data_IF_571728438570
#
_entry.id   IF_571728438570
#
_cell.length_a   1.000
_cell.length_b   1.000
_cell.length_c   1.000
_cell.angle_alpha   90.00
_cell.angle_beta   90.00
_cell.angle_gamma   90.00
#
_symmetry.space_group_name_H-M   'P 1'
#
loop_
_entity.id
_entity.type
_entity.pdbx_description
1 polymer ?
#
# COMPACT_ATOMS: atom_id res chain seq x y z
N UNK A 1 37.15 31.98 -14.73
CA UNK A 1 36.73 31.29 -13.71
C UNK A 1 35.14 29.98 -14.01
N UNK A 2 34.78 29.05 -14.38
CA UNK A 2 33.67 28.46 -13.79
C UNK A 2 32.91 28.10 -12.56
N UNK A 3 31.97 28.43 -12.15
CA UNK A 3 31.77 28.68 -11.00
C UNK A 3 30.11 28.05 -11.03
N UNK A 4 29.70 26.96 -10.80
CA UNK A 4 28.68 26.65 -10.62
C UNK A 4 28.14 24.94 -11.03
N UNK A 5 28.79 24.12 -9.84
CA UNK A 5 27.95 22.96 -10.30
C UNK A 5 28.07 22.22 -8.55
N UNK A 6 26.40 22.62 -8.19
CA UNK A 6 26.11 22.29 -7.24
C UNK A 6 25.82 20.39 -7.30
N UNK A 7 26.30 19.23 -6.93
CA UNK A 7 26.36 17.84 -6.86
C UNK A 7 24.93 17.77 -6.99
N UNK A 8 23.57 17.90 -7.70
CA UNK A 8 22.62 17.63 -7.40
C UNK A 8 22.32 16.16 -7.74
N UNK A 9 22.91 15.48 -6.69
CA UNK A 9 22.61 14.16 -6.25
C UNK A 9 21.23 13.16 -6.04
N UNK A 10 20.39 12.61 -7.14
CA UNK A 10 19.08 12.18 -6.98
C UNK A 10 18.97 11.44 -5.29
N UNK A 11 17.53 11.66 -3.97
CA UNK A 11 17.74 11.60 -3.23
C UNK A 11 17.88 9.79 -3.58
N UNK A 12 17.87 8.98 -2.55
CA UNK A 12 17.93 7.17 -2.36
C UNK A 12 16.19 7.26 -2.24
N UNK A 13 16.15 6.23 -3.37
CA UNK A 13 15.01 5.38 -2.91
C UNK A 13 15.30 4.40 -2.34
N UNK A 14 13.94 4.39 -1.45
CA UNK A 14 14.05 3.26 -0.09
C UNK A 14 12.95 2.51 -0.71
N UNK A 15 13.16 1.21 -1.29
CA UNK A 15 11.76 0.51 -1.07
C UNK A 15 11.15 0.08 -0.01
N UNK A 16 10.03 -0.61 0.27
CA UNK A 16 9.53 -1.26 1.57
C UNK A 16 8.76 -2.13 0.65
N UNK A 17 8.68 -3.51 1.06
CA UNK A 17 7.69 -4.58 0.85
C UNK A 17 6.68 -4.48 2.11
N UNK A 18 5.55 -4.45 1.73
CA UNK A 18 4.80 -5.64 3.14
C UNK A 18 4.28 -6.35 3.14
N UNK A 19 4.94 -7.11 3.50
CA UNK A 19 4.44 -8.84 3.41
C UNK A 19 3.45 -9.39 4.32
N UNK A 20 2.15 -9.80 3.47
CA UNK A 20 1.17 -10.62 3.98
C UNK A 20 0.91 -11.99 4.15
N UNK A 21 1.96 -12.29 3.46
CA UNK A 21 1.94 -13.90 3.43
C UNK A 21 2.51 -14.87 4.66
N UNK A 22 1.77 -16.39 4.23
CA UNK A 22 2.21 -17.08 5.58
C UNK A 22 3.92 -17.46 5.38
N UNK A 23 3.79 -17.16 6.90
CA UNK A 23 5.29 -17.68 7.58
C UNK A 23 6.12 -16.64 7.09
N UNK A 24 7.23 -16.63 7.96
CA UNK A 24 8.76 -15.67 7.03
C UNK A 24 8.89 -15.46 5.60
N UNK A 25 9.10 -14.42 5.46
CA UNK A 25 9.94 -13.79 3.98
C UNK A 25 11.47 -14.82 3.92
N UNK A 26 11.52 -15.39 2.69
CA UNK A 26 12.70 -15.58 2.25
C UNK A 26 13.58 -15.31 1.21
N UNK A 27 12.88 -14.35 -0.05
CA UNK A 27 13.46 -14.23 -1.17
C UNK A 27 14.38 -13.20 -0.55
N UNK A 28 15.60 -13.08 -1.41
CA UNK A 28 16.61 -11.87 -1.92
C UNK A 28 16.06 -10.56 -1.35
N UNK A 29 16.45 -9.87 -0.54
CA UNK A 29 15.93 -8.29 -0.41
C UNK A 29 17.22 -7.89 -1.85
N UNK A 30 17.97 -8.23 -2.46
CA UNK A 30 18.59 -7.40 -3.17
C UNK A 30 17.60 -7.81 -4.61
N UNK A 31 17.15 -6.69 -5.09
CA UNK A 31 16.17 -7.03 -6.46
C UNK A 31 16.43 -7.76 -7.34
N UNK A 32 18.15 -7.28 -7.65
CA UNK A 32 18.64 -7.94 -8.73
C UNK A 32 18.84 -9.70 -8.74
N UNK A 33 19.26 -9.78 -7.67
CA UNK A 33 18.49 -11.45 -7.14
C UNK A 33 17.86 -12.22 -7.86
N UNK A 34 16.23 -11.24 -7.62
CA UNK A 34 14.69 -11.93 -7.81
C UNK A 34 14.51 -11.53 -9.68
N UNK A 35 15.31 -10.70 -10.56
CA UNK A 35 15.06 -10.68 -11.76
C UNK A 35 15.86 -12.26 -12.68
N UNK A 36 14.91 -12.52 -13.26
CA UNK A 36 15.47 -13.58 -13.90
C UNK A 36 16.92 -12.99 -15.27
N UNK A 37 17.99 -14.19 -15.62
CA UNK A 37 18.74 -13.82 -16.33
C UNK A 37 19.73 -12.62 -15.73
N UNK A 38 19.35 -12.28 -14.79
CA UNK A 38 20.44 -11.33 -13.87
C UNK A 38 21.95 -11.49 -13.73
N UNK A 39 22.22 -12.70 -14.41
CA UNK A 39 24.03 -12.59 -15.08
C UNK A 39 23.72 -12.19 -16.28
N UNK A 40 23.14 -12.15 -17.21
CA UNK A 40 22.85 -11.64 -18.35
C UNK A 40 22.21 -10.14 -18.43
N UNK A 41 21.87 -9.80 -17.61
CA UNK A 41 21.24 -8.40 -18.26
C UNK A 41 21.63 -7.61 -16.77
N UNK A 42 22.37 -7.75 -16.19
CA UNK A 42 22.91 -6.75 -14.81
C UNK A 42 22.65 -5.58 -14.73
N UNK A 43 23.31 -5.07 -15.92
CA UNK A 43 23.65 -3.82 -16.32
C UNK A 43 22.40 -3.13 -16.45
N UNK A 44 21.39 -3.69 -16.66
CA UNK A 44 20.21 -2.98 -16.64
C UNK A 44 19.24 -2.83 -15.69
N UNK A 45 19.58 -4.24 -14.78
CA UNK A 45 18.83 -4.21 -13.53
C UNK A 45 18.72 -3.11 -12.46
N UNK A 46 17.90 -2.52 -12.01
CA UNK A 46 18.11 -1.65 -10.35
C UNK A 46 19.06 -2.58 -9.76
N UNK A 47 19.78 -2.24 -9.09
CA UNK A 47 20.66 -2.67 -7.72
C UNK A 47 20.10 -2.37 -6.18
N UNK A 48 19.52 -2.14 -5.98
CA UNK A 48 18.74 -1.80 -4.53
C UNK A 48 18.42 -3.05 -3.78
N UNK A 49 18.85 -2.39 -2.49
CA UNK A 49 17.90 -3.32 -1.36
C UNK A 49 16.81 -2.67 -1.21
N UNK A 50 15.53 -3.74 -0.64
CA UNK A 50 14.20 -3.17 0.60
C UNK A 50 13.96 -3.78 1.33
N UNK A 51 13.59 -2.98 2.15
CA UNK A 51 12.90 -3.60 3.52
C UNK A 51 12.10 -4.25 3.36
N UNK A 52 11.96 -5.06 4.03
CA UNK A 52 10.92 -6.25 4.18
C UNK A 52 10.01 -6.14 5.27
N UNK A 53 8.47 -5.57 5.67
CA UNK A 53 7.79 -5.16 6.66
C UNK A 53 6.52 -6.56 6.76
N UNK A 54 6.82 -7.44 7.63
CA UNK A 54 5.91 -8.19 7.77
C UNK A 54 4.71 -7.97 8.61
N UNK A 55 3.35 -7.90 8.09
CA UNK A 55 2.07 -7.48 8.52
C UNK A 55 1.60 -8.55 9.34
N UNK A 56 2.49 -9.16 9.72
CA UNK A 56 2.01 -10.54 10.97
C UNK A 56 2.20 -9.83 12.19
N UNK A 57 3.17 -8.88 11.99
CA UNK A 57 3.29 -7.80 13.33
C UNK A 57 2.72 -7.13 13.83
N UNK A 58 1.70 -6.71 12.99
CA UNK A 58 0.81 -5.91 13.41
C UNK A 58 -1.06 -5.97 13.49
N UNK A 59 -1.19 -6.06 14.81
CA UNK A 59 -2.89 -5.87 14.65
C UNK A 59 -3.90 -5.37 13.71
N UNK A 60 -4.79 -5.55 13.48
CA UNK A 60 -5.52 -4.21 12.82
C UNK A 60 -6.13 -3.36 13.79
N UNK A 61 -6.40 -3.52 15.08
CA UNK A 61 -6.04 -1.92 15.89
C UNK A 61 -5.04 -1.21 15.83
N UNK A 62 -3.94 -1.42 15.93
CA UNK A 62 -2.52 -0.31 16.24
C UNK A 62 -2.18 -0.31 14.66
N UNK A 63 -3.25 -0.88 13.67
CA UNK A 63 -2.80 -0.03 11.86
C UNK A 63 -4.08 1.35 11.94
N UNK A 64 -4.83 0.50 12.75
CA UNK A 64 -5.73 1.95 12.73
C UNK A 64 -5.67 3.04 13.54
N UNK A 65 -5.20 2.89 15.07
CA UNK A 65 -3.88 3.65 16.00
C UNK A 65 -3.03 4.94 14.98
N UNK A 66 -2.77 4.24 13.78
CA UNK A 66 -1.60 4.75 13.39
C UNK A 66 -2.43 5.91 12.31
N UNK A 67 -3.34 5.80 12.08
CA UNK A 67 -4.50 7.06 11.74
C UNK A 67 -3.96 7.66 10.04
N UNK A 68 -3.35 7.01 9.26
CA UNK A 68 -2.47 7.03 8.43
C UNK A 68 -2.86 6.61 6.85
N UNK A 69 -3.05 6.82 5.70
CA UNK A 69 -2.69 6.06 4.31
C UNK A 69 -2.40 4.83 4.41
N UNK A 70 -1.35 5.04 4.58
CA UNK A 70 -0.41 3.57 4.41
C UNK A 70 -0.67 2.72 5.42
N UNK A 71 -1.23 3.49 6.96
CA UNK A 71 -1.68 2.13 7.56
C UNK A 71 -3.08 1.46 6.90
N UNK A 72 -3.94 2.26 5.96
CA UNK A 72 -5.05 2.18 5.21
C UNK A 72 -4.69 0.50 4.55
N UNK A 73 -3.83 1.19 3.60
CA UNK A 73 -3.50 0.37 2.25
C UNK A 73 -3.06 -0.96 2.75
N UNK A 74 -2.09 -0.77 4.22
CA UNK A 74 -1.66 -2.38 5.13
C UNK A 74 -2.79 -3.24 5.79
N UNK A 75 -3.76 -2.04 5.75
CA UNK A 75 -5.12 -3.13 6.15
C UNK A 75 -5.63 -3.71 5.51
N UNK A 76 -6.02 -3.22 4.57
CA UNK A 76 -7.21 -3.44 2.98
C UNK A 76 -5.38 -5.18 2.41
N UNK A 77 -4.18 -4.88 2.54
CA UNK A 77 -4.13 -6.01 2.13
C UNK A 77 -3.67 -7.29 2.81
N UNK A 78 -3.97 -7.17 4.45
CA UNK A 78 -4.00 -8.10 5.35
C UNK A 78 -5.63 -9.08 5.03
N UNK A 79 -6.39 -8.43 4.21
CA UNK A 79 -7.67 -9.67 4.45
C UNK A 79 -7.15 -10.58 3.10
N UNK A 80 -7.69 -11.65 4.07
CA UNK A 80 -7.63 -12.92 2.88
C UNK A 80 -8.91 -12.83 2.31
N UNK A 81 -9.84 -12.46 2.18
CA UNK A 81 -11.26 -13.02 1.73
C UNK A 81 -12.08 -12.07 1.39
N UNK A 82 -12.82 -11.83 1.09
CA UNK A 82 -14.19 -11.01 0.49
C UNK A 82 -15.06 -10.93 1.57
N UNK A 83 -15.15 -12.35 2.72
CA UNK A 83 -15.77 -12.26 3.51
C UNK A 83 -14.85 -11.32 4.94
N UNK A 84 -13.63 -10.88 4.78
CA UNK A 84 -13.01 -10.45 5.79
C UNK A 84 -12.83 -9.02 5.35
N UNK A 85 -13.60 -8.93 3.83
CA UNK A 85 -14.02 -7.21 3.09
C UNK A 85 -15.20 -6.79 4.03
N UNK A 86 -15.80 -7.80 4.41
CA UNK A 86 -16.96 -7.43 5.56
C UNK A 86 -16.80 -7.18 7.22
N UNK A 87 -15.84 -7.25 7.04
CA UNK A 87 -14.79 -6.56 8.58
C UNK A 87 -13.97 -5.28 8.80
N UNK A 88 -13.90 -4.73 7.61
CA UNK A 88 -13.68 -3.32 7.32
C UNK A 88 -14.98 -2.40 7.93
N UNK A 89 -15.78 -3.12 7.37
CA UNK A 89 -17.47 -2.53 8.34
C UNK A 89 -16.67 -2.48 9.71
N UNK A 90 -16.50 -2.66 10.17
CA UNK A 90 -16.27 -2.53 11.94
C UNK A 90 -14.91 -1.75 12.66
N UNK A 91 -14.32 -1.02 10.97
CA UNK A 91 -13.39 0.15 11.41
C UNK A 91 -14.17 1.49 11.73
N UNK A 92 -14.01 2.14 12.61
CA UNK A 92 -14.44 3.71 12.81
C UNK A 92 -14.41 3.78 11.88
N UNK A 93 -15.53 5.12 11.58
CA UNK A 93 -15.95 5.98 10.29
C UNK A 93 -14.76 6.93 10.46
N UNK A 94 -14.65 8.00 11.69
CA UNK A 94 -13.58 8.47 12.02
C UNK A 94 -11.90 8.10 11.74
N UNK A 95 -11.65 7.14 11.59
CA UNK A 95 -10.57 6.92 10.87
C UNK A 95 -10.16 7.07 9.17
N UNK A 96 -11.14 6.89 8.75
CA UNK A 96 -11.29 7.14 7.66
C UNK A 96 -11.92 8.92 7.05
N UNK A 97 -12.25 9.00 8.05
CA UNK A 97 -12.55 11.13 7.99
C UNK A 97 -11.74 11.32 8.38
N UNK A 98 -10.33 10.96 8.97
CA UNK A 98 -9.39 11.63 9.28
C UNK A 98 -8.15 11.81 7.76
N UNK A 99 -8.24 10.02 7.63
CA UNK A 99 -7.03 10.04 6.33
C UNK A 99 -7.95 10.80 4.93
N UNK A 100 -9.20 11.17 4.42
CA UNK A 100 -9.90 11.73 4.31
C UNK A 100 -9.61 13.47 3.92
N UNK A 101 -9.22 14.11 5.42
CA UNK A 101 -8.97 15.22 5.43
C UNK A 101 -7.86 15.75 5.53
N UNK A 102 -6.89 14.54 5.84
CA UNK A 102 -5.66 15.27 5.98
C UNK A 102 -4.80 14.44 4.97
N UNK A 103 -5.19 13.87 3.50
CA UNK A 103 -4.54 13.26 2.52
C UNK A 103 -4.71 14.88 1.23
N UNK A 104 -3.71 14.61 0.79
CA UNK A 104 -3.98 15.45 -0.79
C UNK A 104 -4.87 14.30 -1.12
N UNK A 105 -5.54 15.10 -2.27
CA UNK A 105 -6.39 14.32 -3.20
C UNK A 105 -5.93 13.45 -3.98
N UNK A 106 -4.49 13.47 -4.83
CA UNK A 106 -3.63 12.93 -5.71
C UNK A 106 -3.53 11.65 -4.76
N UNK A 107 -3.47 11.57 -4.04
CA UNK A 107 -2.53 10.31 -2.60
C UNK A 107 -3.60 9.79 -2.12
N UNK A 108 -5.31 9.79 -2.40
CA UNK A 108 -6.24 9.15 -2.20
C UNK A 108 -6.44 9.08 -3.57
N UNK A 109 -6.69 9.17 -4.33
CA UNK A 109 -6.86 8.68 -5.86
C UNK A 109 -5.69 7.60 -6.19
N UNK A 110 -4.70 7.73 -5.39
CA UNK A 110 -3.81 6.76 -6.09
C UNK A 110 -4.18 5.27 -5.05
N UNK A 111 -5.14 6.17 -3.45
CA UNK A 111 -4.82 4.16 -2.35
C UNK A 111 -5.91 4.54 -2.84
N UNK A 112 -7.25 4.79 -3.91
CA UNK A 112 -7.95 4.07 -3.89
C UNK A 112 -8.13 2.78 -5.12
N UNK A 113 -7.09 3.51 -6.24
CA UNK A 113 -6.49 2.78 -7.19
C UNK A 113 -5.65 1.35 -6.67
N UNK A 114 -5.22 1.43 -5.79
CA UNK A 114 -4.53 0.88 -5.28
C UNK A 114 -5.19 -0.55 -4.61
N UNK A 115 -6.03 0.09 -3.56
CA UNK A 115 -7.24 -0.93 -2.43
C UNK A 115 -8.30 -1.47 -3.70
N UNK A 116 -8.45 -1.03 -4.59
CA UNK A 116 -9.47 -1.29 -5.75
C UNK A 116 -9.03 -2.85 -6.97
N UNK A 117 -7.69 -3.06 -6.81
CA UNK A 117 -6.85 -3.74 -7.33
C UNK A 117 -6.77 -5.14 -6.41
N UNK A 118 -6.42 -4.72 -4.93
CA UNK A 118 -6.43 -5.53 -3.67
C UNK A 118 -7.61 -6.59 -3.53
N UNK A 119 -9.36 -5.66 -3.26
CA UNK A 119 -10.36 -6.01 -3.68
C UNK A 119 -10.83 -7.34 -4.64
N UNK A 120 -10.64 -6.55 -5.80
CA UNK A 120 -10.51 -7.41 -6.96
C UNK A 120 -10.04 -8.45 -6.54
N UNK A 121 -8.84 -8.66 -6.48
CA UNK A 121 -7.87 -9.45 -6.19
C UNK A 121 -8.32 -10.58 -5.39
N UNK A 122 -8.73 -10.16 -4.17
CA UNK A 122 -10.02 -11.18 -3.53
C UNK A 122 -11.05 -11.73 -3.64
N UNK A 123 -11.82 -11.12 -5.38
CA UNK A 123 -13.32 -11.62 -5.75
C UNK A 123 -14.57 -10.69 -5.17
N UNK A 124 -14.10 -9.80 -4.94
CA UNK A 124 -14.89 -8.83 -4.30
C UNK A 124 -15.82 -8.14 -5.09
N UNK A 125 -17.14 -8.54 -5.05
CA UNK A 125 -17.96 -8.24 -6.89
C UNK A 125 -17.15 -6.46 -6.66
N UNK A 126 -17.27 -6.00 -8.07
CA UNK A 126 -17.02 -5.08 -9.10
C UNK A 126 -17.66 -3.69 -8.11
N UNK A 127 -18.94 -3.84 -8.08
CA UNK A 127 -19.93 -2.94 -7.54
C UNK A 127 -19.61 -2.77 -5.94
N UNK A 128 -19.24 -3.64 -5.00
CA UNK A 128 -18.92 -3.24 -3.97
C UNK A 128 -17.54 -2.42 -4.25
N UNK A 129 -16.58 -2.96 -5.10
CA UNK A 129 -15.41 -2.37 -5.13
C UNK A 129 -15.21 -1.03 -5.34
N UNK A 130 -16.42 -0.67 -6.41
CA UNK A 130 -16.75 0.90 -7.09
C UNK A 130 -17.18 1.81 -6.35
N UNK A 131 -18.57 0.81 -5.07
CA UNK A 131 -18.35 1.73 -3.96
C UNK A 131 -17.76 2.47 -2.73
N UNK A 132 -16.99 1.35 -2.61
CA UNK A 132 -15.96 2.19 -1.86
C UNK A 132 -14.50 2.61 -1.99
N UNK A 133 -14.36 2.44 -3.34
CA UNK A 133 -13.32 3.23 -3.81
C UNK A 133 -13.76 5.20 -4.17
N UNK A 134 -14.66 5.08 -4.76
CA UNK A 134 -16.24 5.93 -5.15
C UNK A 134 -15.52 6.87 -3.94
N UNK A 135 -16.28 6.39 -2.87
CA UNK A 135 -16.63 6.99 -1.17
C UNK A 135 -14.79 7.81 -0.52
N UNK A 136 -13.78 6.74 -0.72
CA UNK A 136 -12.48 7.30 -0.10
C UNK A 136 -12.05 8.65 -1.71
N UNK A 137 -12.46 8.47 -2.80
CA UNK A 137 -12.20 9.21 -3.75
C UNK A 137 -12.91 10.72 -3.74
N UNK A 138 -14.39 10.75 -2.93
CA UNK A 138 -15.38 11.78 -2.84
C UNK A 138 -15.35 12.16 -1.32
N UNK A 139 -14.29 11.67 -0.48
CA UNK A 139 -13.96 12.11 0.96
C UNK A 139 -15.28 11.89 1.71
N UNK A 140 -16.33 10.96 1.28
CA UNK A 140 -17.50 10.61 1.94
C UNK A 140 -17.81 9.54 2.22
N UNK A 141 -16.78 9.09 4.04
CA UNK A 141 -17.30 7.98 4.32
C UNK A 141 -18.74 7.48 4.60
N UNK A 142 -19.13 8.44 5.14
CA UNK A 142 -20.59 8.17 6.20
C UNK A 142 -21.64 7.48 5.65
N UNK A 143 -21.38 6.69 4.27
CA UNK A 143 -22.10 5.79 3.65
C UNK A 143 -21.22 4.32 3.58
N UNK A 144 -20.29 4.08 3.80
CA UNK A 144 -19.44 2.96 3.45
C UNK A 144 -20.31 1.79 4.02
N UNK A 145 -21.60 1.68 4.55
CA UNK A 145 -22.21 0.95 5.75
C UNK A 145 -23.28 0.56 5.53
N UNK A 146 -24.43 1.68 5.15
CA UNK A 146 -25.65 1.21 4.46
C UNK A 146 -26.28 0.25 3.84
#
# INVERSE_FOLDING_TARGET
>A
MYGCGTKNGSPPILPIVFYDGPGNWTAATNFRERVQLSDILGEFIPDFHYLVVPLSRYSNRELVEKNDELSLVMLIDKLRSAADFRQLKDIPEEYFESISRNSPESVLKLIGKIIAVLLLRLNVPKDEVAQFTDQIERRNFTMLFE
#
